data_IF_317491965302
#
_entry.id   IF_317491965302
#
_cell.length_a   1.000
_cell.length_b   1.000
_cell.length_c   1.000
_cell.angle_alpha   90.00
_cell.angle_beta   90.00
_cell.angle_gamma   90.00
#
_symmetry.space_group_name_H-M   'P 1'
#
loop_
_entity.id
_entity.type
_entity.pdbx_description
1 polymer ?
#
# COMPACT_ATOMS: atom_id res chain seq x y z
N UNK A 1 -15.27 7.93 38.19
CA UNK A 1 -15.35 7.96 37.39
C UNK A 1 -14.82 7.78 36.20
N UNK A 2 -14.01 7.15 35.73
CA UNK A 2 -13.05 7.80 34.80
C UNK A 2 -13.73 7.75 33.32
N UNK A 3 -14.56 8.19 32.91
CA UNK A 3 -15.10 8.22 31.25
C UNK A 3 -14.13 7.49 30.29
N UNK A 4 -13.99 5.74 30.22
CA UNK A 4 -13.24 5.70 28.96
C UNK A 4 -13.98 6.02 27.69
N UNK A 5 -13.24 7.18 27.20
CA UNK A 5 -13.46 7.83 25.92
C UNK A 5 -12.90 6.37 24.70
N UNK A 6 -14.27 5.69 24.13
CA UNK A 6 -14.38 5.37 23.35
C UNK A 6 -13.98 5.78 21.86
N UNK A 7 -12.67 5.89 21.42
CA UNK A 7 -12.70 6.59 20.11
C UNK A 7 -13.30 5.72 19.03
N UNK A 8 -13.60 5.95 18.30
CA UNK A 8 -14.13 5.24 16.94
C UNK A 8 -13.04 4.62 16.77
N UNK A 9 -13.06 3.46 16.37
CA UNK A 9 -11.66 2.83 15.25
C UNK A 9 -12.40 3.22 13.79
N UNK A 10 -11.70 4.02 13.56
CA UNK A 10 -11.80 4.41 12.34
C UNK A 10 -10.94 3.69 11.28
N UNK A 11 -12.56 3.14 10.82
CA UNK A 11 -12.58 2.19 9.62
C UNK A 11 -10.98 1.85 8.78
N UNK A 12 -10.62 0.63 9.32
CA UNK A 12 -9.09 0.18 9.63
C UNK A 12 -9.19 0.54 7.90
N UNK A 13 -8.16 1.58 6.69
CA UNK A 13 -8.33 1.63 5.35
C UNK A 13 -8.05 0.40 4.86
N UNK A 14 -8.95 -0.01 3.68
CA UNK A 14 -8.31 -1.00 3.11
C UNK A 14 -7.62 -0.92 2.22
N UNK A 15 -6.68 -1.80 2.37
CA UNK A 15 -5.18 -1.39 1.41
C UNK A 15 -5.70 -2.44 0.07
N UNK A 16 -5.14 -2.09 -0.85
CA UNK A 16 -4.69 -2.93 -2.01
C UNK A 16 -3.77 -3.21 -2.21
N UNK A 17 -2.89 -4.40 -2.91
CA UNK A 17 -1.81 -4.46 -2.43
C UNK A 17 -1.20 -4.40 -4.49
N UNK A 18 -0.23 -3.82 -4.49
CA UNK A 18 0.78 -3.73 -6.26
C UNK A 18 1.94 -4.27 -6.02
N UNK A 19 2.09 -5.20 -6.61
CA UNK A 19 3.96 -5.37 -7.10
C UNK A 19 4.20 -4.41 -8.23
N UNK A 20 5.34 -3.89 -7.96
CA UNK A 20 6.14 -3.21 -8.73
C UNK A 20 7.45 -3.66 -9.25
N UNK A 21 7.49 -3.83 -10.60
CA UNK A 21 8.67 -5.56 -11.14
C UNK A 21 9.81 -4.07 -11.91
N UNK A 22 10.82 -4.01 -11.72
CA UNK A 22 11.87 -3.25 -12.21
C UNK A 22 12.68 -4.03 -12.59
N UNK A 23 13.84 -3.33 -13.86
CA UNK A 23 14.87 -4.45 -14.06
C UNK A 23 15.46 -4.32 -12.42
N UNK A 24 15.48 -3.91 -11.56
CA UNK A 24 16.64 -4.50 -10.16
C UNK A 24 15.84 -4.92 -9.08
N UNK A 25 14.38 -4.74 -8.92
CA UNK A 25 14.20 -5.27 -7.82
C UNK A 25 12.76 -5.47 -8.08
N UNK A 26 11.72 -5.83 -7.48
CA UNK A 26 10.28 -6.10 -6.74
C UNK A 26 10.08 -5.33 -5.66
N UNK A 27 8.78 -4.72 -5.82
CA UNK A 27 8.90 -3.83 -4.32
C UNK A 27 7.15 -4.09 -3.85
N UNK A 28 6.74 -4.51 -3.10
CA UNK A 28 5.01 -4.42 -3.07
C UNK A 28 4.89 -3.17 -2.43
N UNK A 29 3.60 -2.85 -2.73
CA UNK A 29 3.31 -1.76 -2.34
C UNK A 29 1.80 -1.56 -2.12
N UNK A 30 1.36 -0.58 -0.61
CA UNK A 30 0.15 -0.50 -0.66
C UNK A 30 -0.47 0.77 -1.13
N UNK A 31 -2.06 0.57 -1.39
CA UNK A 31 -2.86 2.21 -1.95
C UNK A 31 -3.60 2.11 -0.92
N UNK A 32 -4.63 2.71 -0.85
CA UNK A 32 -5.55 2.78 0.41
C UNK A 32 -6.56 3.23 -0.53
N UNK A 33 -7.70 2.59 -0.13
CA UNK A 33 -9.07 2.57 -1.33
C UNK A 33 -9.25 3.91 -1.23
N UNK A 34 -9.03 4.95 -0.43
CA UNK A 34 -9.69 6.15 -1.10
C UNK A 34 -8.48 6.92 -2.03
N UNK A 35 -7.46 6.73 -1.67
CA UNK A 35 -6.02 7.07 -2.95
C UNK A 35 -6.72 6.37 -4.34
N UNK A 36 -6.78 4.79 -3.97
CA UNK A 36 -7.31 3.70 -5.17
C UNK A 36 -8.27 4.24 -5.98
N UNK A 37 -9.68 4.78 -5.40
CA UNK A 37 -10.32 5.62 -5.94
C UNK A 37 -10.79 6.40 -6.71
N UNK A 38 -9.14 6.87 -6.34
CA UNK A 38 -9.06 8.78 -7.34
C UNK A 38 -8.08 7.74 -8.64
N UNK A 39 -7.99 6.80 -9.03
CA UNK A 39 -7.02 6.21 -9.71
C UNK A 39 -8.05 5.58 -11.19
N UNK A 40 -7.88 6.00 -12.21
CA UNK A 40 -8.87 5.29 -13.15
C UNK A 40 -8.57 3.79 -13.31
N UNK A 41 -9.89 3.63 -13.69
CA UNK A 41 -9.96 1.48 -13.40
C UNK A 41 -9.37 0.99 -12.29
N UNK A 42 -9.13 1.65 -11.05
CA UNK A 42 -9.38 1.35 -9.74
C UNK A 42 -8.58 0.06 -9.89
N UNK A 43 -7.14 0.10 -10.63
CA UNK A 43 -6.61 -1.39 -11.02
C UNK A 43 -4.80 -1.23 -10.83
N UNK A 44 -4.08 -2.25 -10.83
CA UNK A 44 -2.81 -2.30 -11.72
C UNK A 44 -2.80 -1.45 -13.04
N UNK A 45 -2.97 -1.69 -14.25
CA UNK A 45 -3.07 -0.95 -14.78
C UNK A 45 -3.25 0.23 -15.28
N UNK A 46 -4.64 0.93 -14.01
CA UNK A 46 -4.48 2.79 -13.70
C UNK A 46 -3.83 2.90 -12.91
N UNK A 47 -2.96 2.24 -12.00
CA UNK A 47 -1.89 2.82 -10.54
C UNK A 47 -0.32 3.00 -11.91
N UNK A 48 -0.16 2.01 -13.16
CA UNK A 48 0.74 2.11 -13.84
C UNK A 48 0.59 3.09 -14.58
N UNK A 49 -0.45 3.67 -15.39
CA UNK A 49 -0.35 4.60 -16.28
C UNK A 49 -0.62 5.51 -15.47
N UNK A 50 -1.04 6.03 -13.88
CA UNK A 50 -1.21 7.49 -13.21
C UNK A 50 0.55 7.65 -13.09
N UNK A 51 1.12 6.71 -12.72
CA UNK A 51 2.75 6.43 -12.65
C UNK A 51 3.60 7.19 -13.41
N UNK A 52 3.39 6.54 -15.29
CA UNK A 52 3.73 7.65 -16.18
C UNK A 52 3.42 8.59 -16.31
N UNK A 53 2.00 8.93 -16.35
CA UNK A 53 1.61 10.56 -16.48
C UNK A 53 2.37 11.07 -15.20
N UNK A 54 2.34 10.91 -14.49
CA UNK A 54 2.92 12.00 -13.63
C UNK A 54 4.58 12.19 -13.07
N UNK A 55 5.12 10.68 -13.81
CA UNK A 55 6.72 11.12 -13.94
C UNK A 55 6.96 10.05 -12.17
N UNK A 56 6.38 10.46 -11.75
CA UNK A 56 6.12 10.01 -10.01
C UNK A 56 5.43 10.08 -9.10
N UNK A 57 5.52 8.59 -8.06
CA UNK A 57 4.29 8.48 -7.08
C UNK A 57 5.07 8.81 -5.78
N UNK A 58 4.25 9.39 -4.57
CA UNK A 58 4.93 8.68 -3.23
C UNK A 58 4.21 7.46 -3.08
N UNK A 59 4.02 6.21 -2.58
CA UNK A 59 4.02 5.39 -2.11
C UNK A 59 4.10 4.53 -0.98
N UNK A 60 3.04 3.84 -0.12
CA UNK A 60 4.04 2.73 0.97
C UNK A 60 4.37 1.88 0.84
N UNK A 61 5.57 1.16 1.04
CA UNK A 61 5.74 0.07 0.74
C UNK A 61 5.74 -0.98 1.87
N UNK A 62 5.28 -2.22 1.17
CA UNK A 62 5.04 -3.16 2.49
C UNK A 62 5.58 -4.11 1.68
N UNK A 63 5.47 -5.12 3.39
CA UNK A 63 6.93 -5.99 3.69
C UNK A 63 5.68 -7.42 4.57
N UNK A 64 6.05 -8.81 4.70
CA UNK A 64 5.26 -9.52 5.51
C UNK A 64 6.13 -8.82 6.74
N UNK A 65 5.66 -9.10 7.76
CA UNK A 65 6.07 -9.23 8.78
C UNK A 65 5.76 -10.19 10.26
N UNK A 66 6.53 -10.73 10.77
CA UNK A 66 6.02 -11.49 12.25
C UNK A 66 4.96 -10.48 12.99
N UNK A 67 3.75 -10.91 13.40
CA UNK A 67 3.24 -10.35 14.21
C UNK A 67 3.72 -10.47 16.12
N UNK A 68 3.40 -9.95 16.84
CA UNK A 68 3.47 -9.88 18.33
C UNK A 68 3.03 -11.28 18.84
N UNK A 69 2.24 -11.79 18.15
CA UNK A 69 1.31 -13.22 18.54
C UNK A 69 2.33 -14.36 17.37
N UNK A 70 2.94 -13.88 16.52
CA UNK A 70 3.57 -15.05 15.99
C UNK A 70 3.26 -15.09 14.59
N UNK A 71 2.24 -14.34 14.21
CA UNK A 71 1.36 -14.73 12.91
C UNK A 71 1.89 -13.91 11.66
N UNK A 72 2.13 -14.60 10.53
CA UNK A 72 2.20 -13.32 9.43
C UNK A 72 1.64 -12.59 8.87
N UNK A 73 1.78 -11.06 8.97
CA UNK A 73 0.71 -9.87 7.71
C UNK A 73 2.02 -9.33 7.07
N UNK A 74 0.93 -8.54 5.94
CA UNK A 74 1.45 -7.78 5.34
C UNK A 74 1.12 -6.21 6.03
N UNK A 75 2.15 -5.60 6.47
CA UNK A 75 2.75 -4.52 7.04
C UNK A 75 3.39 -3.28 6.11
N UNK A 76 2.42 -2.12 6.02
CA UNK A 76 3.13 -0.86 5.94
C UNK A 76 4.46 -1.13 6.20
N UNK A 77 5.99 -0.65 5.82
CA UNK A 77 6.99 -0.04 6.60
C UNK A 77 7.29 1.60 6.50
N UNK A 78 6.78 1.90 5.47
CA UNK A 78 7.17 3.79 4.95
C UNK A 78 7.15 4.08 3.84
N UNK A 79 6.39 5.53 3.58
CA UNK A 79 6.81 6.21 2.02
C UNK A 79 7.88 6.18 1.13
N UNK A 80 8.10 5.87 -0.14
CA UNK A 80 8.53 5.79 -0.59
C UNK A 80 8.10 6.83 -2.14
N UNK A 81 9.24 7.02 -2.80
CA UNK A 81 9.15 7.67 -4.11
C UNK A 81 9.37 6.67 -5.29
N UNK A 82 8.20 6.16 -5.99
CA UNK A 82 8.37 5.61 -7.08
C UNK A 82 8.15 6.61 -8.69
N UNK A 83 9.55 6.63 -9.67
CA UNK A 83 9.58 7.28 -10.48
C UNK A 83 9.78 6.22 -11.82
N UNK A 84 8.85 6.72 -12.50
CA UNK A 84 8.50 6.04 -14.09
C UNK A 84 9.70 6.08 -14.91
N UNK A 85 9.54 4.49 -14.89
CA UNK A 85 10.88 4.20 -16.04
C UNK A 85 10.53 3.21 -16.87
N UNK A 86 11.41 2.99 -18.11
CA UNK A 86 11.25 2.34 -19.27
C UNK A 86 11.08 0.82 -18.83
N UNK A 87 11.06 0.25 -17.91
CA UNK A 87 10.54 -1.27 -17.46
C UNK A 87 10.18 -1.60 -15.93
N UNK A 88 9.15 -0.62 -16.18
CA UNK A 88 8.18 -0.63 -15.02
C UNK A 88 7.04 -1.72 -14.97
N UNK A 89 6.49 -2.14 -14.41
CA UNK A 89 5.35 -3.32 -14.55
C UNK A 89 4.61 -3.57 -12.96
N UNK A 90 3.39 -3.14 -13.47
CA UNK A 90 2.62 -3.30 -12.16
C UNK A 90 1.80 -4.29 -12.09
N UNK A 91 1.36 -5.21 -11.06
CA UNK A 91 0.60 -6.50 -11.12
C UNK A 91 -0.44 -6.43 -9.75
N UNK A 92 -1.52 -6.66 -9.46
CA UNK A 92 -2.01 -7.01 -8.32
C UNK A 92 -1.19 -7.59 -7.61
N UNK A 93 -0.93 -8.10 -6.46
CA UNK A 93 -0.64 -8.15 -4.78
C UNK A 93 -1.15 -9.19 -4.24
N UNK A 94 -2.16 -10.50 -4.89
CA UNK A 94 -3.02 -11.03 -3.83
C UNK A 94 -1.88 -11.86 -2.82
N UNK A 95 -2.43 -11.70 -1.84
CA UNK A 95 -2.00 -12.28 -0.50
C UNK A 95 -2.88 -13.17 0.55
N UNK A 96 -2.68 -14.20 0.72
CA UNK A 96 -3.59 -15.03 2.27
C UNK A 96 -3.55 -14.20 3.41
N UNK A 97 -2.21 -13.13 3.58
CA UNK A 97 -2.36 -12.53 4.85
C UNK A 97 -2.82 -11.69 5.25
N UNK A 98 -3.28 -11.22 6.27
CA UNK A 98 -3.89 -10.34 6.73
C UNK A 98 -3.21 -8.68 6.44
N UNK A 99 -3.43 -8.31 5.97
CA UNK A 99 -2.93 -6.73 5.01
C UNK A 99 -3.29 -5.96 6.66
N UNK A 100 -2.41 -4.88 7.04
CA UNK A 100 -2.86 -4.11 8.11
C UNK A 100 -2.87 -2.38 7.11
N UNK A 101 -3.82 -1.57 7.56
CA UNK A 101 -4.07 -0.67 7.66
C UNK A 101 -2.69 0.12 7.34
N UNK A 102 -2.55 1.14 6.67
CA UNK A 102 -1.64 2.47 6.29
C UNK A 102 -1.96 3.07 7.73
N UNK A 103 -1.05 3.61 8.69
CA UNK A 103 -1.03 4.80 9.82
C UNK A 103 -0.18 5.87 9.29
N UNK A 104 -1.04 6.99 8.86
CA UNK A 104 -0.46 7.54 8.33
C UNK A 104 0.51 8.28 9.56
N UNK A 105 0.35 8.67 10.86
CA UNK A 105 0.98 8.94 11.96
C UNK A 105 2.29 8.12 12.26
N UNK A 106 2.70 6.90 11.28
CA UNK A 106 3.84 7.01 11.46
C UNK A 106 5.04 7.29 10.21
N UNK A 107 5.37 8.59 10.30
CA UNK A 107 5.90 9.36 9.43
C UNK A 107 7.61 9.04 9.65
#
# INVERSE_FOLDING_TARGET
MESVVIQPALAADKVSLFKVITTKDEIVIGISEGDLAQIEGQNAGGVAKMLVAKGSMSVWQYAVRKSAGGDLEQSPLHKIGLIASDSLRVEPYPTPLKVLPIDESKK
#
